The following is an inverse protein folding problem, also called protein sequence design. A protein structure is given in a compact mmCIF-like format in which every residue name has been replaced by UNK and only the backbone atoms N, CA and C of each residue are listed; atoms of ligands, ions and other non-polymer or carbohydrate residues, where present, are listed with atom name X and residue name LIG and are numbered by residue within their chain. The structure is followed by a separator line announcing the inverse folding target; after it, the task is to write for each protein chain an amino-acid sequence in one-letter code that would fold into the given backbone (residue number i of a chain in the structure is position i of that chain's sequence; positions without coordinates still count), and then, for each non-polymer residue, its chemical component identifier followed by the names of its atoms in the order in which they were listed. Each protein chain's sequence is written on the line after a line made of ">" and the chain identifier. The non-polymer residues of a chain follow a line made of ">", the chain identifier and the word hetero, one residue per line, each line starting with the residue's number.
data_IF_800434009346
#
_entry.id   IF_800434009346
#
_cell.length_a   1.000
_cell.length_b   1.000
_cell.length_c   1.000
_cell.angle_alpha   90.00
_cell.angle_beta   90.00
_cell.angle_gamma   90.00
#
_symmetry.space_group_name_H-M   'P 1'
#
loop_
_entity.id
_entity.type
_entity.pdbx_description
1 polymer ?
#
# COMPACT_ATOMS: atom_id res chain seq x y z
N UNK A 1 0.45 2.67 20.30
CA UNK A 1 0.88 2.86 19.14
C UNK A 1 2.35 3.20 18.89
N UNK A 2 3.09 2.06 19.43
CA UNK A 2 4.96 2.30 19.17
C UNK A 2 4.86 3.41 18.09
N UNK A 3 5.71 4.72 18.68
CA UNK A 3 6.35 4.90 16.97
C UNK A 3 6.94 4.66 15.95
N UNK A 4 6.43 3.97 14.44
CA UNK A 4 6.84 2.95 14.04
C UNK A 4 8.31 3.83 13.44
N UNK A 5 8.46 4.79 13.13
CA UNK A 5 9.23 5.62 13.15
C UNK A 5 10.86 5.87 13.93
N UNK A 6 10.82 5.47 14.99
CA UNK A 6 11.40 5.42 15.70
C UNK A 6 12.03 3.84 16.40
N UNK A 7 11.26 3.00 15.56
CA UNK A 7 12.04 1.79 15.57
C UNK A 7 12.80 1.35 14.48
N UNK A 8 12.48 2.23 13.46
CA UNK A 8 13.02 1.85 12.02
C UNK A 8 14.37 2.57 12.48
N UNK A 9 14.59 4.08 13.18
CA UNK A 9 15.57 5.00 13.43
C UNK A 9 16.57 3.76 14.24
N UNK A 10 15.90 3.09 15.34
CA UNK A 10 16.29 2.19 16.23
C UNK A 10 17.39 1.25 15.66
N UNK A 11 16.51 0.70 14.23
CA UNK A 11 17.63 -0.40 13.84
C UNK A 11 17.98 0.14 12.73
N UNK A 12 18.72 1.58 12.80
CA UNK A 12 19.34 1.96 11.79
C UNK A 12 18.97 1.98 10.22
N UNK A 13 17.70 2.25 10.16
CA UNK A 13 16.89 2.29 8.83
C UNK A 13 16.89 3.53 8.68
N UNK A 14 17.47 3.75 7.44
CA UNK A 14 16.54 5.22 6.72
C UNK A 14 15.60 4.29 5.72
N UNK A 15 14.57 5.34 6.21
CA UNK A 15 13.29 5.32 5.02
C UNK A 15 13.10 6.08 4.10
N UNK A 16 14.14 7.47 4.08
CA UNK A 16 14.21 8.00 3.19
C UNK A 16 12.82 9.06 2.99
N UNK A 17 12.66 9.21 1.68
CA UNK A 17 10.86 10.39 1.22
C UNK A 17 9.77 9.47 1.69
N UNK A 18 9.94 8.20 1.89
CA UNK A 18 8.73 6.99 1.95
C UNK A 18 8.31 7.15 3.68
N UNK A 19 7.13 7.26 3.89
CA UNK A 19 6.32 6.89 5.04
C UNK A 19 7.11 5.48 6.21
N UNK A 20 7.24 5.88 7.28
CA UNK A 20 7.78 4.02 7.58
C UNK A 20 6.60 3.13 8.03
N UNK A 21 5.67 3.14 7.19
CA UNK A 21 4.68 2.38 7.21
C UNK A 21 4.10 1.46 5.48
N UNK A 22 5.29 2.39 4.70
CA UNK A 22 5.82 1.95 3.44
C UNK A 22 5.58 0.41 3.50
N UNK A 23 5.22 -0.66 2.74
CA UNK A 23 5.37 -2.16 2.49
C UNK A 23 6.56 -2.43 2.61
N UNK A 24 7.56 -1.47 1.97
CA UNK A 24 9.33 -2.11 1.70
C UNK A 24 9.92 -1.67 3.18
N UNK A 25 9.86 -0.24 4.03
CA UNK A 25 9.91 -0.14 4.61
C UNK A 25 9.98 -1.05 6.04
N UNK A 26 8.64 -1.69 6.23
CA UNK A 26 8.00 -2.42 6.98
C UNK A 26 8.92 -3.74 6.93
N UNK A 27 8.85 -4.14 5.67
CA UNK A 27 9.78 -5.40 4.87
C UNK A 27 11.29 -5.42 5.44
N UNK A 28 11.69 -4.43 5.18
CA UNK A 28 12.98 -3.89 5.40
C UNK A 28 13.26 -3.92 7.38
N UNK A 29 12.50 -3.39 8.38
CA UNK A 29 12.17 -3.21 9.65
C UNK A 29 12.55 -4.83 10.55
N UNK A 30 11.51 -5.31 9.66
CA UNK A 30 11.23 -7.24 9.96
C UNK A 30 12.16 -7.95 9.83
N UNK A 31 13.20 -7.55 9.26
CA UNK A 31 14.65 -7.94 8.58
C UNK A 31 16.25 -7.39 9.48
N UNK A 32 16.01 -6.07 9.60
CA UNK A 32 16.61 -5.59 10.70
C UNK A 32 16.44 -5.45 12.15
N UNK A 33 15.51 -6.20 12.67
CA UNK A 33 14.89 -5.74 14.00
C UNK A 33 15.10 -6.99 14.82
N UNK A 34 16.22 -6.71 15.91
CA UNK A 34 16.42 -7.89 16.54
C UNK A 34 14.90 -8.16 18.04
N UNK A 35 14.39 -7.38 18.01
CA UNK A 35 13.31 -7.29 18.42
C UNK A 35 11.65 -8.35 18.31
N UNK A 36 12.14 -9.18 18.77
CA UNK A 36 10.94 -10.93 18.73
C UNK A 36 9.70 -10.30 18.50
N UNK A 37 9.42 -9.32 19.66
CA UNK A 37 8.11 -8.84 19.76
C UNK A 37 7.46 -8.04 18.49
N UNK A 38 8.45 -7.04 18.57
CA UNK A 38 8.36 -6.13 17.35
C UNK A 38 8.12 -6.69 16.14
N UNK A 39 8.75 -8.02 15.71
CA UNK A 39 8.46 -8.93 14.56
C UNK A 39 7.54 -9.64 14.27
N UNK A 40 6.76 -9.84 15.18
CA UNK A 40 5.41 -10.64 15.47
C UNK A 40 4.13 -9.95 15.45
N UNK A 41 4.44 -8.72 15.84
CA UNK A 41 3.53 -7.59 15.91
C UNK A 41 3.23 -7.18 14.54
N UNK A 42 4.62 -6.74 14.01
CA UNK A 42 4.36 -6.41 12.65
C UNK A 42 4.03 -6.93 11.59
N UNK A 43 4.72 -8.47 11.45
CA UNK A 43 3.75 -9.65 10.26
C UNK A 43 2.75 -9.54 10.73
N UNK A 44 1.85 -9.69 12.35
CA UNK A 44 0.46 -9.53 12.56
C UNK A 44 -0.28 -8.91 11.71
N UNK A 45 0.13 -7.65 11.37
CA UNK A 45 -0.70 -6.90 10.71
C UNK A 45 -0.28 -6.64 9.03
N UNK A 46 1.18 -6.80 9.38
CA UNK A 46 1.90 -6.58 7.44
C UNK A 46 0.85 -8.04 6.45
N UNK A 47 1.34 -9.40 7.36
CA UNK A 47 0.34 -10.67 6.25
C UNK A 47 -1.42 -10.07 5.67
N UNK A 48 -2.35 -9.61 6.66
CA UNK A 48 -3.50 -9.23 6.63
C UNK A 48 -3.77 -8.22 5.24
N UNK A 49 -2.67 -7.15 5.45
CA UNK A 49 -2.60 -5.73 4.42
C UNK A 49 -2.12 -6.47 3.48
N UNK A 50 -1.44 -7.47 3.13
CA UNK A 50 -0.51 -8.16 1.99
C UNK A 50 -1.12 -8.99 1.12
N UNK A 51 -2.31 -9.80 2.22
CA UNK A 51 -3.95 -10.42 1.61
C UNK A 51 -4.65 -9.27 0.93
N UNK A 52 -4.80 -8.65 1.72
CA UNK A 52 -5.86 -7.16 0.94
C UNK A 52 -5.34 -6.64 -0.14
N UNK A 53 -4.34 -6.09 -0.68
CA UNK A 53 -3.48 -6.23 -1.72
C UNK A 53 -3.71 -6.96 -2.71
N UNK A 54 -3.62 -8.74 -2.63
CA UNK A 54 -3.85 -9.19 -3.07
C UNK A 54 -4.48 -8.87 -3.86
N UNK A 55 -5.98 -9.20 -3.19
CA UNK A 55 -7.22 -9.29 -3.71
C UNK A 55 -7.53 -8.15 -4.45
N UNK A 56 -6.85 -6.92 -4.54
CA UNK A 56 -6.70 -5.75 -5.87
C UNK A 56 -6.45 -6.46 -7.04
N UNK A 57 -5.82 -7.41 -7.32
CA UNK A 57 -5.34 -7.89 -8.43
C UNK A 57 -6.40 -9.51 -8.70
N UNK A 58 -7.45 -9.53 -8.03
CA UNK A 58 -9.05 -10.43 -8.36
C UNK A 58 -8.94 -9.91 -9.90
N UNK A 59 -9.11 -10.63 -10.87
CA UNK A 59 -9.84 -10.84 -11.97
C UNK A 59 -11.35 -10.33 -12.26
N UNK A 60 -12.19 -10.32 -11.35
CA UNK A 60 -13.46 -9.07 -11.15
C UNK A 60 -13.24 -7.73 -10.96
N UNK A 61 -12.45 -7.92 -9.82
CA UNK A 61 -11.55 -6.28 -9.44
C UNK A 61 -10.97 -5.76 -10.94
N UNK A 62 -9.87 -6.45 -11.50
CA UNK A 62 -9.70 -6.13 -12.30
C UNK A 62 -10.29 -5.20 -13.39
N UNK A 63 -11.26 -6.01 -13.91
CA UNK A 63 -11.95 -6.37 -15.03
C UNK A 63 -13.36 -5.10 -14.92
N UNK A 64 -13.79 -4.99 -13.65
CA UNK A 64 -14.00 -3.79 -13.00
C UNK A 64 -13.66 -2.25 -12.70
N UNK A 65 -12.04 -2.41 -12.48
CA UNK A 65 -11.78 -1.10 -13.19
C UNK A 65 -11.60 -0.73 -14.04
N UNK A 66 -11.01 -1.39 -15.03
CA UNK A 66 -11.00 -1.56 -16.50
C UNK A 66 -12.39 -1.01 -17.43
N UNK A 67 -13.24 -1.68 -16.53
CA UNK A 67 -14.95 -1.22 -17.23
C UNK A 67 -15.12 0.77 -16.85
N UNK A 68 -14.58 0.77 -15.61
CA UNK A 68 -14.57 2.49 -15.17
C UNK A 68 -13.82 3.13 -16.10
N UNK A 69 -12.68 2.70 -16.27
CA UNK A 69 -11.39 3.97 -16.89
C UNK A 69 -11.49 3.57 -18.59
N UNK A 70 -12.12 2.88 -18.94
CA UNK A 70 -13.28 2.61 -20.19
C UNK A 70 -14.47 3.72 -20.46
N UNK A 71 -15.16 3.73 -19.16
CA UNK A 71 -16.35 4.49 -19.69
C UNK A 71 -15.66 6.17 -19.53
N UNK A 72 -14.43 6.29 -18.57
CA UNK A 72 -13.93 7.87 -18.35
C UNK A 72 -13.28 8.16 -19.64
N UNK A 73 -13.19 7.57 -20.88
CA UNK A 73 -12.36 7.37 -21.81
C UNK A 73 -10.73 7.70 -21.69
N UNK A 74 -10.33 7.27 -20.61
CA UNK A 74 -9.00 7.14 -19.85
C UNK A 74 -8.56 6.08 -20.10
N UNK A 75 -8.80 6.23 -21.42
CA UNK A 75 -8.28 4.26 -21.88
C UNK A 75 -6.59 3.99 -22.26
N UNK A 76 -5.82 3.71 -20.74
CA UNK A 76 -4.68 3.92 -20.72
C UNK A 76 -3.78 2.46 -21.27
N UNK A 77 -3.25 2.20 -21.66
CA UNK A 77 -1.93 1.27 -21.62
C UNK A 77 -2.22 0.03 -21.02
N UNK A 78 -3.12 -0.65 -20.41
CA UNK A 78 -2.86 -1.54 -19.43
C UNK A 78 -3.01 -3.02 -19.99
N UNK A 79 -3.59 -2.74 -21.40
CA UNK A 79 -4.42 -4.15 -21.64
C UNK A 79 -3.41 -4.97 -22.27
N UNK A 80 -1.94 -4.51 -22.48
CA UNK A 80 -0.88 -5.02 -22.74
C UNK A 80 -0.34 -5.69 -21.83
N UNK A 81 -0.55 -5.17 -20.71
CA UNK A 81 -0.08 -5.68 -19.84
C UNK A 81 -0.75 -6.80 -18.78
N UNK A 82 -0.56 -7.92 -19.95
CA UNK A 82 -1.37 -9.24 -19.53
C UNK A 82 -1.92 -9.95 -17.66
N UNK A 83 -2.75 -9.11 -17.53
CA UNK A 83 -3.94 -10.03 -16.77
C UNK A 83 -3.10 -10.26 -15.34
N UNK A 84 -1.66 -9.82 -15.22
CA UNK A 84 -0.69 -10.14 -14.31
C UNK A 84 0.35 -9.15 -14.47
N UNK A 85 -0.19 -8.10 -13.53
CA UNK A 85 0.93 -7.02 -12.78
C UNK A 85 2.43 -8.13 -12.28
N UNK A 86 3.39 -7.40 -12.79
CA UNK A 86 4.61 -7.63 -12.29
C UNK A 86 4.58 -8.26 -10.44
N UNK A 87 3.93 -6.90 -9.58
CA UNK A 87 3.36 -7.05 -8.58
C UNK A 87 2.88 -7.99 -8.09
N UNK A 88 1.89 -8.58 -8.53
CA UNK A 88 1.25 -9.85 -8.25
C UNK A 88 2.30 -10.71 -7.65
N UNK A 89 3.12 -10.93 -8.77
CA UNK A 89 4.13 -12.18 -8.00
C UNK A 89 4.75 -11.67 -7.03
N UNK A 90 5.22 -10.94 -6.96
CA UNK A 90 6.21 -10.03 -6.25
C UNK A 90 5.29 -9.97 -4.40
N UNK A 91 4.30 -9.30 -4.59
CA UNK A 91 3.87 -9.60 -3.39
C UNK A 91 3.19 -11.20 -3.10
N UNK A 92 2.58 -12.11 -3.59
CA UNK A 92 2.76 -13.92 -3.71
C UNK A 92 3.75 -14.22 -2.89
N UNK A 93 4.85 -13.86 -3.25
CA UNK A 93 6.23 -14.11 -2.78
C UNK A 93 6.25 -13.60 -1.30
N UNK A 94 6.13 -12.12 -1.04
CA UNK A 94 6.66 -11.58 -0.08
C UNK A 94 5.25 -12.51 1.25
N UNK A 95 3.76 -12.42 0.65
CA UNK A 95 2.88 -13.59 1.73
C UNK A 95 3.41 -14.77 1.97
N UNK A 96 4.32 -15.42 1.01
CA UNK A 96 4.80 -16.65 1.05
C UNK A 96 5.96 -16.84 2.31
N UNK A 97 6.45 -15.43 2.06
CA UNK A 97 7.94 -15.74 3.07
C UNK A 97 7.34 -15.49 4.10
N UNK A 98 6.68 -14.34 4.72
CA UNK A 98 5.91 -13.70 5.69
C UNK A 98 5.34 -14.72 6.50
N UNK A 99 4.02 -15.70 5.48
CA UNK A 99 3.38 -16.57 6.43
C UNK A 99 4.42 -18.00 6.81
N UNK A 100 5.47 -18.41 5.68
CA UNK A 100 6.13 -19.05 6.73
C UNK A 100 7.13 -18.65 7.72
N UNK A 101 7.54 -17.69 7.55
CA UNK A 101 8.40 -16.65 8.64
C UNK A 101 7.69 -16.78 10.31
N UNK A 102 6.61 -16.38 9.98
CA UNK A 102 5.21 -15.99 11.05
C UNK A 102 4.08 -17.13 11.31
N UNK A 103 4.57 -17.95 11.08
CA UNK A 103 2.93 -19.36 11.49
C UNK A 103 1.84 -18.86 12.48
N UNK A 104 2.56 -18.39 13.76
CA UNK A 104 1.88 -18.22 14.93
C UNK A 104 1.23 -17.16 14.32
N UNK A 105 1.17 -16.20 13.13
CA UNK A 105 -0.09 -14.93 13.27
C UNK A 105 -0.52 -15.10 12.15
N UNK A 106 0.49 -16.20 10.80
CA UNK A 106 -0.19 -16.40 9.48
C UNK A 106 -2.33 -16.61 9.26
N UNK A 107 -2.50 -17.28 10.86
CA UNK A 107 -3.62 -17.81 11.22
C UNK A 107 -4.82 -16.55 11.39
N UNK A 108 -4.08 -15.56 11.89
CA UNK A 108 -5.20 -14.57 12.42
C UNK A 108 -5.87 -13.82 11.20
N UNK A 109 -6.69 -14.09 10.76
CA UNK A 109 -7.64 -13.09 9.90
C UNK A 109 -8.27 -12.01 10.68
N UNK A 110 -7.45 -10.50 10.41
CA UNK A 110 -8.08 -9.36 10.93
C UNK A 110 -9.39 -8.97 9.87
N UNK A 111 -10.67 -8.84 10.94
CA UNK A 111 -11.60 -8.66 10.75
C UNK A 111 -11.68 -7.31 9.71
N UNK A 112 -11.85 -7.42 8.14
CA UNK A 112 -11.01 -6.13 7.44
C UNK A 112 -11.55 -5.01 7.61
N UNK A 113 -11.36 -3.52 8.64
CA UNK A 113 -11.65 -2.52 8.05
C UNK A 113 -11.47 -2.04 6.75
N UNK A 114 -12.75 -2.38 5.99
CA UNK A 114 -13.13 -1.97 4.82
C UNK A 114 -12.81 -0.66 3.99
N UNK A 115 -11.52 0.27 4.53
CA UNK A 115 -11.07 1.28 3.65
C UNK A 115 -9.51 0.69 2.86
N UNK A 116 -10.49 0.03 2.41
CA UNK A 116 -8.71 0.48 1.20
C UNK A 116 -9.05 1.68 0.40
N UNK A 117 -7.98 2.34 0.76
CA UNK A 117 -7.79 4.16 -0.18
C UNK A 117 -8.63 3.96 -1.69
N UNK A 118 -9.15 3.98 -2.08
CA UNK A 118 -10.00 4.65 -3.35
C UNK A 118 -8.60 5.61 -3.68
N UNK A 119 -7.80 5.43 -3.83
CA UNK A 119 -6.43 5.99 -4.59
C UNK A 119 -7.22 6.89 -5.88
N UNK A 120 -8.45 6.53 -6.34
CA UNK A 120 -9.11 7.55 -7.50
C UNK A 120 -10.65 7.26 -7.16
N UNK A 121 -11.18 8.12 -6.02
CA UNK A 121 -12.50 8.30 -6.31
C UNK A 121 -12.84 9.80 -6.55
N UNK A 122 -13.42 10.39 -6.61
CA UNK A 122 -13.55 11.31 -8.08
C UNK A 122 -13.55 12.86 -6.74
N UNK A 123 -14.23 12.38 -5.39
CA UNK A 123 -14.30 13.77 -4.40
C UNK A 123 -12.39 13.54 -4.43
N UNK A 124 -11.54 12.80 -4.41
CA UNK A 124 -10.28 13.69 -4.17
C UNK A 124 -9.80 14.54 -5.48
N UNK A 125 -9.93 13.89 -6.94
CA UNK A 125 -9.71 14.96 -7.81
C UNK A 125 -10.80 16.29 -7.79
N UNK A 126 -11.80 15.80 -7.65
CA UNK A 126 -12.42 17.64 -7.31
C UNK A 126 -11.90 18.19 -5.99
N UNK A 127 -11.69 17.82 -5.18
CA UNK A 127 -11.00 18.62 -4.29
C UNK A 127 -9.71 19.22 -4.15
N UNK A 128 -8.75 18.93 -4.89
CA UNK A 128 -7.60 19.52 -5.89
C UNK A 128 -7.39 20.21 -6.34
N UNK A 129 -9.22 20.91 -7.55
CA UNK A 129 -8.93 21.34 -8.24
C UNK A 129 -9.99 23.15 -7.97
N UNK A 130 -10.40 22.81 -6.42
CA UNK A 130 -10.70 24.12 -6.32
C UNK A 130 -10.01 25.15 -5.26
N UNK A 131 -8.67 24.27 -4.66
CA UNK A 131 -7.86 24.87 -4.04
C UNK A 131 -6.99 26.71 -4.85
N UNK A 132 -6.84 26.10 -6.27
CA UNK A 132 -6.31 26.62 -6.92
C UNK A 132 -7.02 27.96 -7.93
N UNK A 133 -7.85 28.29 -7.59
CA UNK A 133 -8.30 29.78 -8.16
C UNK A 133 -8.69 31.03 -6.93
N UNK A 134 -7.50 31.33 -6.17
CA UNK A 134 -7.57 32.25 -5.51
C UNK A 134 -6.36 32.91 -5.29
N UNK A 135 -5.73 33.54 -6.28
CA UNK A 135 -5.02 34.43 -6.06
C UNK A 135 -3.68 35.04 -5.32
N UNK A 136 -2.15 34.47 -5.56
CA UNK A 136 -1.11 35.35 -4.94
C UNK A 136 -0.08 35.72 -6.34
N UNK A 137 -0.45 36.69 -7.17
CA UNK A 137 0.40 36.74 -7.94
C UNK A 137 -0.01 38.43 -8.43
N UNK A 138 -0.03 39.27 -7.80
CA UNK A 138 0.01 40.75 -7.78
C UNK A 138 0.20 41.44 -6.99
N UNK A 139 1.35 42.18 -6.63
CA UNK A 139 2.05 43.39 -6.25
C UNK A 139 3.24 43.04 -6.31
N UNK A 140 4.03 43.88 -7.09
CA UNK A 140 5.29 44.26 -6.64
C UNK A 140 5.60 45.72 -7.63
N UNK A 141 5.70 46.55 -7.06
CA UNK A 141 5.68 48.29 -7.27
C UNK A 141 4.75 48.93 -7.04
#
# INVERSE_FOLDING_TARGET
>A
MAQIKDEHRHAGHDCGLELGDHLSNVIALLGLSDREELRQDLAAVTIPAVRSMLEGFAEDRIRARIGKLRQQHEAVIQEELNYGNPYRFALMAVLHLLETGFPDVAGIELERSRRVIEIHSEEAVSAGLDTERGGIFANSY
#
